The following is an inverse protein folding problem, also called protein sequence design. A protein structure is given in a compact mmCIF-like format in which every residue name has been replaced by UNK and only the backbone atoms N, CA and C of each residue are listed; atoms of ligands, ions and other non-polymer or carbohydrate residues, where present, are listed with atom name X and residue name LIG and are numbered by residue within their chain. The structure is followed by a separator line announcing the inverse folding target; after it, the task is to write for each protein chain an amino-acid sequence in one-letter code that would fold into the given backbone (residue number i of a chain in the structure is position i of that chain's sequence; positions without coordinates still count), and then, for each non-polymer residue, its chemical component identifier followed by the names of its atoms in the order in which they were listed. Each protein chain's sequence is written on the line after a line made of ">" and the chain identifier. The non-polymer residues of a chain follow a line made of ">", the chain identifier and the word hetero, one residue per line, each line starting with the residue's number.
data_IF_232924538310
#
_entry.id   IF_232924538310
#
_cell.length_a   1.000
_cell.length_b   1.000
_cell.length_c   1.000
_cell.angle_alpha   90.00
_cell.angle_beta   90.00
_cell.angle_gamma   90.00
#
_symmetry.space_group_name_H-M   'P 1'
#
loop_
_entity.id
_entity.type
_entity.pdbx_description
1 polymer ?
#
# COMPACT_ATOMS: atom_id res chain seq x y z
N UNK A 1 4.43 -14.21 35.77
CA UNK A 1 5.09 -14.01 34.35
C UNK A 1 4.63 -12.96 33.45
N UNK A 2 5.32 -11.97 33.45
CA UNK A 2 4.80 -10.61 32.52
C UNK A 2 5.75 -10.63 31.20
N UNK A 3 4.32 -11.09 29.97
CA UNK A 3 4.44 -10.83 28.90
C UNK A 3 4.96 -9.37 28.44
N UNK A 4 6.26 -8.60 28.97
CA UNK A 4 6.13 -7.54 28.15
C UNK A 4 6.02 -7.27 27.03
N UNK A 5 4.99 -6.67 26.90
CA UNK A 5 4.31 -5.62 25.59
C UNK A 5 5.50 -5.02 25.09
N UNK A 6 6.35 -5.41 23.54
CA UNK A 6 7.29 -4.44 23.45
C UNK A 6 6.63 -3.58 22.91
N UNK A 7 7.36 -2.28 22.96
CA UNK A 7 7.01 -0.81 22.44
C UNK A 7 6.85 -0.94 20.92
N UNK A 8 6.03 0.22 20.81
CA UNK A 8 5.95 0.25 19.03
C UNK A 8 7.48 0.79 18.40
N UNK A 9 8.73 1.31 19.22
CA UNK A 9 9.84 1.17 18.97
C UNK A 9 10.97 0.31 18.76
N UNK A 10 10.38 -0.89 19.85
CA UNK A 10 11.31 -1.92 19.22
C UNK A 10 10.69 -3.21 18.46
N UNK A 11 9.17 -2.82 18.29
CA UNK A 11 8.85 -3.33 16.84
C UNK A 11 8.99 -3.19 15.48
N UNK A 12 9.66 -2.07 15.22
CA UNK A 12 10.01 -1.70 14.01
C UNK A 12 11.73 -1.92 13.85
N UNK A 13 12.45 -1.42 14.85
CA UNK A 13 14.01 -2.00 14.92
C UNK A 13 14.16 -2.87 14.65
N UNK A 14 13.03 -4.15 15.83
CA UNK A 14 13.41 -5.74 14.86
C UNK A 14 13.30 -6.25 13.80
N UNK A 15 12.19 -5.58 13.15
CA UNK A 15 12.13 -5.96 11.76
C UNK A 15 12.71 -5.37 10.83
N UNK A 16 13.01 -3.97 10.93
CA UNK A 16 14.04 -3.42 10.16
C UNK A 16 15.27 -4.53 10.17
N UNK A 17 15.74 -5.57 11.13
CA UNK A 17 16.78 -5.88 11.01
C UNK A 17 16.45 -7.08 10.83
N UNK A 18 15.38 -7.54 10.42
CA UNK A 18 14.99 -8.74 9.81
C UNK A 18 14.92 -8.69 8.18
N UNK A 19 14.60 -7.36 7.96
CA UNK A 19 14.59 -7.19 6.31
C UNK A 19 15.69 -7.59 6.60
N UNK A 20 16.82 -6.51 6.76
CA UNK A 20 18.02 -6.31 6.25
C UNK A 20 19.08 -7.70 6.00
N UNK A 21 18.21 -8.93 6.78
CA UNK A 21 18.82 -10.50 6.63
C UNK A 21 18.36 -11.04 5.40
N UNK A 22 17.25 -10.52 4.55
CA UNK A 22 17.31 -11.13 3.28
C UNK A 22 17.07 -10.94 2.06
N UNK A 23 17.71 -9.73 1.65
CA UNK A 23 17.70 -9.48 0.46
C UNK A 23 19.39 -9.13 0.11
N UNK A 24 19.99 -10.38 -0.36
CA UNK A 24 21.05 -10.31 -1.28
C UNK A 24 20.33 -10.67 -3.16
N UNK A 25 20.17 -9.66 -3.17
CA UNK A 25 20.33 -8.96 -4.92
C UNK A 25 19.10 -9.19 -5.88
N UNK A 26 18.34 -8.65 -5.25
CA UNK A 26 17.06 -7.61 -6.69
C UNK A 26 17.45 -6.34 -6.69
N UNK A 27 17.98 -6.07 -7.67
CA UNK A 27 17.94 -4.87 -8.37
C UNK A 27 16.75 -3.90 -8.02
N UNK A 28 17.91 -2.60 -6.83
CA UNK A 28 17.45 -1.35 -6.76
C UNK A 28 16.90 -1.12 -8.18
N UNK A 29 15.72 -0.64 -8.01
CA UNK A 29 15.31 0.39 -8.97
C UNK A 29 14.28 0.99 -8.24
N UNK A 30 15.50 2.62 -8.54
CA UNK A 30 15.10 3.95 -8.11
C UNK A 30 13.99 4.16 -7.29
N UNK A 31 13.75 4.85 -6.31
CA UNK A 31 12.26 5.21 -5.85
C UNK A 31 11.81 6.30 -7.30
N UNK A 32 10.81 5.30 -7.55
CA UNK A 32 9.63 5.81 -8.52
C UNK A 32 8.83 7.03 -7.81
N UNK A 33 8.79 8.01 -7.91
CA UNK A 33 8.29 9.06 -7.88
C UNK A 33 6.60 8.45 -7.95
N UNK A 34 5.71 8.62 -6.51
CA UNK A 34 4.04 8.48 -6.66
C UNK A 34 3.44 8.69 -8.07
N UNK A 35 3.45 9.77 -8.96
CA UNK A 35 2.65 10.72 -9.73
C UNK A 35 3.43 9.76 -10.99
N UNK A 36 4.83 9.23 -10.98
CA UNK A 36 5.40 8.27 -12.57
C UNK A 36 4.32 6.52 -12.21
N UNK A 37 4.33 6.25 -11.16
CA UNK A 37 3.66 5.30 -10.93
C UNK A 37 2.21 5.33 -11.33
N UNK A 38 1.15 6.26 -10.71
CA UNK A 38 0.19 6.85 -11.25
C UNK A 38 -0.08 7.12 -12.52
N UNK A 39 0.62 7.40 -13.58
CA UNK A 39 0.93 7.71 -14.49
C UNK A 39 1.09 6.36 -15.63
N UNK A 40 2.37 5.78 -14.93
CA UNK A 40 1.89 3.91 -15.51
C UNK A 40 0.92 3.46 -15.62
N UNK A 41 0.21 3.37 -14.26
CA UNK A 41 -0.80 2.60 -13.82
C UNK A 41 -1.97 2.78 -14.94
N UNK A 42 -2.36 4.33 -15.31
CA UNK A 42 -3.15 4.86 -16.66
C UNK A 42 -2.91 4.41 -17.81
N UNK A 43 -1.53 4.18 -17.96
CA UNK A 43 -1.02 3.70 -19.60
C UNK A 43 -1.42 2.38 -19.40
N UNK A 44 -1.02 1.46 -18.30
CA UNK A 44 -1.31 -0.05 -18.56
C UNK A 44 -2.82 -0.37 -18.28
N UNK A 45 -3.77 0.31 -17.68
CA UNK A 45 -5.27 0.12 -17.76
C UNK A 45 -5.82 0.99 -19.15
N UNK A 46 -5.14 1.49 -20.19
CA UNK A 46 -6.07 2.23 -21.32
C UNK A 46 -5.60 0.88 -22.40
N UNK A 47 -4.81 0.23 -21.94
CA UNK A 47 -4.90 -1.67 -23.10
C UNK A 47 -5.87 -1.98 -23.40
N UNK A 48 -5.63 -2.86 -24.07
CA UNK A 48 -6.90 -3.78 -24.45
C UNK A 48 -6.77 -5.23 -23.02
N UNK A 49 -7.19 -4.71 -21.94
CA UNK A 49 -7.35 -5.31 -20.41
C UNK A 49 -8.66 -6.00 -20.53
N UNK A 50 -9.21 -7.47 -21.10
CA UNK A 50 -10.21 -7.87 -20.61
C UNK A 50 -9.74 -9.22 -20.20
N UNK A 51 -10.96 -10.00 -20.05
CA UNK A 51 -11.11 -11.76 -19.32
C UNK A 51 -11.19 -11.94 -17.69
N UNK A 52 -12.07 -12.97 -17.90
CA UNK A 52 -11.78 -13.32 -16.44
C UNK A 52 -10.83 -13.11 -14.69
N UNK A 53 -8.92 -13.80 -16.01
CA UNK A 53 -7.98 -13.50 -15.55
C UNK A 53 -7.54 -12.22 -14.88
N UNK A 54 -7.61 -11.24 -15.79
CA UNK A 54 -7.52 -9.38 -15.42
C UNK A 54 -8.63 -9.09 -14.33
N UNK A 55 -9.64 -9.30 -15.10
CA UNK A 55 -10.60 -8.69 -13.84
C UNK A 55 -10.34 -9.31 -11.98
N UNK A 56 -9.61 -10.93 -11.93
CA UNK A 56 -9.36 -11.97 -10.34
C UNK A 56 -8.14 -10.59 -9.96
N UNK A 57 -7.17 -10.51 -11.03
CA UNK A 57 -6.00 -9.49 -10.27
C UNK A 57 -6.33 -7.99 -10.40
N UNK A 58 -7.03 -7.15 -11.33
CA UNK A 58 -7.97 -5.67 -10.33
C UNK A 58 -8.32 -6.25 -9.29
N UNK A 59 -9.61 -7.15 -9.14
CA UNK A 59 -10.40 -7.07 -7.69
C UNK A 59 -9.26 -7.72 -6.87
N UNK A 60 -8.22 -8.18 -6.60
CA UNK A 60 -7.53 -8.25 -5.82
C UNK A 60 -6.33 -7.10 -5.39
N UNK A 61 -6.01 -6.88 -6.26
CA UNK A 61 -5.06 -5.17 -6.62
C UNK A 61 -5.95 -4.28 -5.60
N UNK A 62 -7.38 -3.68 -6.33
CA UNK A 62 -8.06 -3.11 -5.51
C UNK A 62 -8.50 -2.74 -4.32
N UNK A 63 -8.64 -4.38 -3.45
CA UNK A 63 -8.46 -4.80 -2.21
C UNK A 63 -7.38 -4.36 -1.72
N UNK A 64 -6.14 -4.78 -1.97
CA UNK A 64 -4.84 -4.59 -1.05
C UNK A 64 -4.70 -3.22 -1.06
N UNK A 65 -5.47 -2.63 -2.50
CA UNK A 65 -4.91 -0.84 -2.48
C UNK A 65 -6.02 0.14 -1.55
N UNK A 66 -6.99 -0.71 -0.83
CA UNK A 66 -8.09 0.18 -0.23
C UNK A 66 -7.93 -0.54 0.93
N UNK A 67 -7.43 -1.70 1.05
CA UNK A 67 -6.72 -1.95 2.63
C UNK A 67 -5.47 -0.63 3.31
N UNK A 68 -5.03 -0.32 2.46
CA UNK A 68 -3.32 0.44 2.62
C UNK A 68 -4.03 2.06 3.10
N UNK A 69 -5.02 2.42 1.87
CA UNK A 69 -5.65 3.48 1.77
C UNK A 69 -6.37 4.08 3.22
N UNK A 70 -7.58 3.04 3.51
CA UNK A 70 -7.86 3.31 5.25
C UNK A 70 -6.74 3.63 6.22
N UNK A 71 -5.28 3.02 5.91
CA UNK A 71 -4.24 3.00 6.89
C UNK A 71 -3.52 4.81 6.65
N UNK A 72 -3.34 4.83 5.68
CA UNK A 72 -2.86 6.12 5.48
C UNK A 72 -4.04 7.31 5.55
N UNK A 73 -5.13 6.75 5.61
CA UNK A 73 -5.39 8.00 6.02
C UNK A 73 -5.73 8.21 7.97
N UNK A 74 -5.92 7.15 8.14
CA UNK A 74 -5.42 7.08 9.66
C UNK A 74 -4.10 7.54 10.27
N UNK A 75 -3.29 7.17 9.55
CA UNK A 75 -1.96 8.55 9.80
C UNK A 75 -2.27 9.57 9.52
N UNK A 76 -2.41 9.98 8.39
CA UNK A 76 -2.74 11.48 7.97
C UNK A 76 -3.56 12.09 9.41
N UNK A 77 -4.47 11.53 9.85
CA UNK A 77 -5.61 12.37 11.01
C UNK A 77 -5.02 12.58 12.50
N UNK A 78 -4.05 11.14 12.20
CA UNK A 78 -3.21 11.15 13.36
C UNK A 78 -2.09 12.43 13.44
N UNK A 79 -1.34 12.90 12.46
CA UNK A 79 -0.66 13.58 12.29
C UNK A 79 0.24 14.76 13.51
N UNK A 80 1.08 14.50 13.86
CA UNK A 80 1.39 15.80 15.16
C UNK A 80 1.86 17.08 14.61
N UNK A 81 1.59 17.80 13.07
CA UNK A 81 1.86 18.78 13.14
C UNK A 81 1.26 19.11 11.43
N UNK A 82 0.95 20.22 10.83
CA UNK A 82 0.25 20.69 9.70
C UNK A 82 1.23 20.28 8.53
N UNK A 83 2.46 20.48 8.53
CA UNK A 83 3.19 20.19 7.35
C UNK A 83 3.07 18.83 7.63
N UNK A 84 3.07 17.72 8.34
CA UNK A 84 2.91 16.71 8.11
C UNK A 84 1.99 15.72 7.75
N UNK A 85 1.08 16.32 8.28
CA UNK A 85 -0.79 16.62 7.61
C UNK A 85 -0.81 16.63 6.34
N UNK A 86 -0.25 17.67 5.79
CA UNK A 86 -0.15 17.84 4.69
C UNK A 86 -0.03 17.44 3.41
N UNK A 87 1.85 16.60 4.16
CA UNK A 87 2.41 15.54 3.49
C UNK A 87 1.62 14.14 3.59
N UNK A 88 1.01 13.43 4.47
CA UNK A 88 0.58 12.31 4.54
C UNK A 88 -0.64 12.95 3.65
N UNK A 89 -1.57 14.10 3.29
CA UNK A 89 -2.71 13.96 3.24
C UNK A 89 -2.46 13.72 1.40
N UNK A 90 -1.29 14.43 0.78
CA UNK A 90 -1.15 13.75 -0.54
C UNK A 90 -0.33 13.10 -0.73
N UNK A 91 -0.46 12.00 -0.31
CA UNK A 91 -0.08 10.34 -0.13
C UNK A 91 -1.73 9.99 -0.71
N UNK A 92 -2.05 10.46 0.75
CA UNK A 92 -4.04 9.63 0.81
C UNK A 92 -4.67 10.48 -0.80
N UNK A 93 -4.73 11.25 -1.27
CA UNK A 93 -4.68 11.19 -3.07
C UNK A 93 -4.21 10.75 -3.20
N UNK A 94 -2.94 10.81 -3.61
CA UNK A 94 -2.29 9.52 -4.69
C UNK A 94 -3.00 8.01 -4.65
N UNK A 95 -3.34 7.60 -3.15
CA UNK A 95 -3.52 6.24 -3.57
C UNK A 95 -5.00 6.31 -3.47
N UNK A 96 -6.19 7.03 -3.22
CA UNK A 96 -7.74 7.38 -3.76
C UNK A 96 -7.29 7.04 -5.51
N UNK A 97 -6.75 8.10 -5.68
CA UNK A 97 -6.80 8.19 -7.38
C UNK A 97 -6.45 6.69 -7.99
N UNK A 98 -5.21 5.74 -7.23
CA UNK A 98 -4.62 4.68 -7.75
C UNK A 98 -6.10 3.81 -7.89
N UNK A 99 -6.81 3.78 -6.10
CA UNK A 99 -7.98 3.39 -6.09
C UNK A 99 -9.31 3.36 -7.02
N UNK A 100 -9.64 4.23 -7.42
CA UNK A 100 -10.40 4.92 -8.32
C UNK A 100 -10.10 4.33 -9.67
N UNK A 101 -8.65 4.24 -10.24
CA UNK A 101 -8.52 4.42 -11.60
C UNK A 101 -8.93 2.31 -11.87
N UNK A 102 -8.51 1.83 -10.48
CA UNK A 102 -8.45 0.31 -10.28
C UNK A 102 -10.10 -0.43 -10.67
N UNK A 103 -10.61 0.59 -10.09
CA UNK A 103 -11.99 0.24 -9.89
C UNK A 103 -12.97 0.36 -10.89
N UNK A 104 -12.14 1.84 -11.72
CA UNK A 104 -12.93 1.81 -12.85
C UNK A 104 -12.75 0.49 -14.03
N UNK A 105 -11.80 0.04 -13.63
CA UNK A 105 -11.50 -1.41 -14.54
C UNK A 105 -12.22 -2.38 -14.47
N UNK A 106 -12.65 -2.47 -13.21
CA UNK A 106 -13.76 -3.19 -12.56
C UNK A 106 -15.42 -3.77 -13.37
N UNK A 107 -15.42 -5.15 -14.15
CA UNK A 107 -17.08 -5.40 -14.49
C UNK A 107 -17.71 -5.29 -13.42
N UNK A 108 -18.87 -4.94 -13.56
CA UNK A 108 -20.04 -4.65 -12.71
C UNK A 108 -20.03 -6.30 -11.77
N UNK A 109 -20.11 -7.04 -12.65
CA UNK A 109 -19.60 -8.44 -11.39
C UNK A 109 -18.02 -8.11 -10.45
N UNK A 110 -17.05 -7.64 -10.92
CA UNK A 110 -15.86 -7.38 -10.34
C UNK A 110 -16.75 -6.32 -9.29
N UNK A 111 -17.20 -5.66 -9.42
CA UNK A 111 -17.46 -4.55 -8.80
C UNK A 111 -18.35 -4.73 -7.82
N UNK A 112 -19.08 -5.74 -7.97
CA UNK A 112 -20.32 -6.59 -6.80
C UNK A 112 -19.10 -7.30 -6.08
N UNK A 113 -18.02 -7.95 -6.46
CA UNK A 113 -17.64 -9.26 -5.66
C UNK A 113 -16.62 -8.20 -4.78
N UNK A 114 -15.87 -7.00 -5.17
CA UNK A 114 -15.32 -6.60 -3.72
C UNK A 114 -15.84 -5.87 -2.49
N UNK A 115 -16.93 -5.72 -2.72
CA UNK A 115 -17.77 -5.81 -1.47
C UNK A 115 -17.96 -6.76 -0.89
N UNK A 116 -17.91 -7.74 -1.32
CA UNK A 116 -18.63 -9.87 -0.83
C UNK A 116 -17.20 -10.33 0.07
N UNK A 117 -15.46 -9.32 -0.33
CA UNK A 117 -15.08 -10.02 0.71
C UNK A 117 -14.05 -9.31 1.05
N UNK A 118 -14.25 -8.51 1.88
CA UNK A 118 -13.93 -6.86 2.03
C UNK A 118 -14.52 -6.56 3.69
N UNK A 119 -14.05 -7.42 5.34
CA UNK A 119 -13.88 -6.42 5.75
C UNK A 119 -13.82 -4.94 5.68
N UNK A 120 -14.48 -4.05 5.20
CA UNK A 120 -14.14 -2.37 6.07
C UNK A 120 -13.65 -2.47 7.20
N UNK A 121 -12.40 -1.75 7.08
CA UNK A 121 -11.80 -1.54 8.25
C UNK A 121 -12.90 -0.42 9.16
N UNK A 122 -13.15 -0.41 10.26
CA UNK A 122 -14.72 -0.05 11.41
C UNK A 122 -13.72 0.98 11.36
N UNK A 123 -14.54 2.00 10.76
CA UNK A 123 -13.81 4.15 11.13
C UNK A 123 -14.17 3.86 12.42
N UNK A 124 -12.82 3.71 13.03
CA UNK A 124 -13.16 4.37 14.34
C UNK A 124 -13.10 5.64 14.77
N UNK A 125 -14.01 6.16 15.43
CA UNK A 125 -14.57 7.62 15.64
C UNK A 125 -13.44 8.26 16.31
N UNK A 126 -12.56 6.90 17.31
CA UNK A 126 -11.43 7.92 17.72
C UNK A 126 -10.34 7.74 16.96
N UNK A 127 -9.64 9.40 16.87
CA UNK A 127 -8.16 8.97 16.38
C UNK A 127 -7.36 8.19 17.03
N UNK A 128 -7.16 7.28 16.36
CA UNK A 128 -6.33 6.60 16.80
C UNK A 128 -4.70 7.36 17.15
N UNK A 129 -3.96 6.91 18.19
CA UNK A 129 -2.53 7.94 18.75
C UNK A 129 -1.46 7.69 17.35
N UNK A 130 -0.65 9.08 17.56
CA UNK A 130 0.10 8.71 16.03
C UNK A 130 0.81 7.54 16.09
N UNK A 131 1.71 7.27 17.21
CA UNK A 131 2.61 5.94 16.90
C UNK A 131 1.87 5.04 16.74
N UNK A 132 0.41 4.46 16.74
CA UNK A 132 0.09 3.36 16.68
C UNK A 132 -0.68 3.28 15.22
N UNK A 133 -1.33 4.41 14.88
CA UNK A 133 -1.57 4.40 13.57
C UNK A 133 -0.35 4.56 12.17
N UNK A 134 0.97 5.21 12.74
CA UNK A 134 2.30 4.87 11.88
C UNK A 134 2.27 3.67 11.83
N UNK A 135 2.63 2.68 12.70
CA UNK A 135 3.22 1.47 12.70
C UNK A 135 1.92 0.75 12.14
N UNK A 136 1.36 0.76 12.22
CA UNK A 136 -0.33 -0.19 11.88
C UNK A 136 0.01 0.12 10.35
N UNK A 137 0.18 1.71 9.98
CA UNK A 137 0.18 2.12 8.23
C UNK A 137 1.32 1.30 7.77
N UNK A 138 2.56 1.28 8.50
CA UNK A 138 3.90 0.83 7.81
C UNK A 138 3.57 -0.81 7.57
N UNK A 139 3.12 -1.04 8.76
CA UNK A 139 3.06 -2.81 8.58
C UNK A 139 2.16 -3.49 7.46
N UNK A 140 0.65 -2.62 7.42
CA UNK A 140 -0.37 -2.75 6.15
C UNK A 140 0.65 -2.31 4.96
N UNK A 141 1.60 -1.69 4.60
CA UNK A 141 2.12 -1.31 3.49
C UNK A 141 3.19 -2.19 3.23
N UNK A 142 3.73 -2.79 3.80
CA UNK A 142 5.00 -3.78 3.72
C UNK A 142 3.96 -5.46 3.49
N UNK A 143 3.21 -5.73 4.07
CA UNK A 143 2.23 -6.56 4.28
C UNK A 143 1.38 -6.15 2.42
N UNK A 144 1.03 -5.52 1.94
CA UNK A 144 0.64 -4.98 0.76
C UNK A 144 1.33 -5.22 -0.72
N UNK A 145 2.69 -4.55 -0.45
CA UNK A 145 3.66 -4.99 -1.34
C UNK A 145 4.22 -6.18 -1.70
N UNK A 146 4.16 -6.75 -0.31
CA UNK A 146 4.54 -8.72 -0.56
C UNK A 146 3.41 -9.25 -1.26
N UNK A 147 2.17 -9.06 -1.06
CA UNK A 147 1.07 -9.37 -2.06
C UNK A 147 0.97 -8.82 -3.29
N UNK A 148 1.34 -7.69 -3.94
CA UNK A 148 1.09 -7.50 -5.14
C UNK A 148 2.52 -8.14 -5.77
N UNK A 149 3.80 -8.19 -5.37
CA UNK A 149 4.90 -9.16 -5.47
C UNK A 149 4.45 -10.77 -5.95
N UNK A 150 4.10 -10.96 -4.61
CA UNK A 150 3.12 -12.52 -5.19
C UNK A 150 2.45 -12.90 -6.16
N UNK A 151 1.63 -11.71 -6.32
CA UNK A 151 0.66 -12.09 -7.18
C UNK A 151 1.12 -11.65 -8.67
N UNK A 152 2.30 -10.36 -9.13
CA UNK A 152 3.08 -10.70 -9.66
C UNK A 152 3.47 -11.44 -10.63
N UNK A 153 4.37 -11.84 -9.41
CA UNK A 153 5.35 -13.37 -9.79
C UNK A 153 4.25 -14.50 -10.25
N UNK A 154 3.16 -14.21 -10.03
CA UNK A 154 2.05 -15.77 -10.37
C UNK A 154 1.38 -15.34 -11.93
N UNK A 155 1.82 -13.87 -12.35
CA UNK A 155 1.18 -13.65 -13.91
C UNK A 155 2.34 -14.28 -15.10
N UNK A 156 2.17 -14.54 -16.27
CA UNK A 156 3.14 -14.66 -17.14
C UNK A 156 3.44 -13.32 -17.35
N UNK A 157 4.87 -13.29 -17.86
CA UNK A 157 5.94 -12.45 -18.46
C UNK A 157 5.26 -11.33 -19.25
N UNK A 158 5.21 -10.09 -19.10
CA UNK A 158 4.76 -9.69 -20.46
C UNK A 158 3.30 -9.10 -20.74
N UNK A 159 2.80 -9.97 -19.80
CA UNK A 159 1.39 -9.54 -19.66
C UNK A 159 0.91 -8.28 -18.87
N UNK A 160 -0.59 -7.55 -18.87
CA UNK A 160 -0.94 -6.48 -18.44
C UNK A 160 -0.93 -6.46 -16.73
N UNK A 161 -1.65 -7.99 -16.15
CA UNK A 161 -1.89 -8.46 -14.68
C UNK A 161 -0.44 -7.69 -14.31
N UNK A 162 0.64 -8.90 -14.96
CA UNK A 162 1.97 -8.41 -14.26
C UNK A 162 2.40 -7.22 -14.03
N UNK A 163 2.20 -6.21 -15.12
CA UNK A 163 2.35 -4.88 -14.77
C UNK A 163 2.15 -3.77 -14.09
N UNK A 164 0.91 -4.33 -14.00
CA UNK A 164 -0.27 -4.00 -12.87
C UNK A 164 -0.07 -3.62 -11.59
N UNK A 165 0.21 -5.05 -11.36
CA UNK A 165 0.66 -5.39 -9.90
C UNK A 165 2.22 -5.08 -9.39
N UNK A 166 2.73 -5.20 -10.35
CA UNK A 166 4.03 -4.32 -10.21
C UNK A 166 4.41 -2.75 -10.12
N UNK A 167 3.61 -2.30 -10.91
CA UNK A 167 3.19 -0.67 -10.63
C UNK A 167 2.76 -0.16 -9.13
N UNK A 168 1.63 -1.30 -8.95
CA UNK A 168 0.64 -0.84 -7.50
C UNK A 168 1.91 -1.54 -6.79
N UNK A 169 2.28 -2.02 -6.55
CA UNK A 169 3.75 -2.73 -5.47
C UNK A 169 4.83 -1.18 -5.60
N UNK A 170 5.02 -0.89 -6.32
CA UNK A 170 6.15 0.30 -6.48
C UNK A 170 5.70 1.53 -5.98
N UNK A 171 4.19 1.70 -6.24
CA UNK A 171 3.33 2.89 -5.75
C UNK A 171 3.87 2.90 -4.40
N UNK A 172 3.32 1.17 -3.61
CA UNK A 172 2.55 1.50 -2.59
C UNK A 172 4.47 1.38 -1.40
N UNK A 173 5.51 0.93 -2.34
CA UNK A 173 6.10 0.77 -1.79
C UNK A 173 7.59 2.70 -1.48
N UNK A 174 6.44 3.15 -2.29
CA UNK A 174 7.02 4.76 -2.14
C UNK A 174 6.78 5.28 -0.86
N UNK A 175 5.44 4.72 -0.49
CA UNK A 175 4.34 5.32 0.60
C UNK A 175 5.03 4.68 1.74
N UNK A 176 5.35 3.17 1.89
CA UNK A 176 6.18 2.63 3.26
C UNK A 176 7.19 3.78 2.87
N UNK A 177 8.35 4.10 2.19
CA UNK A 177 9.62 4.73 2.37
C UNK A 177 9.06 5.91 3.27
N UNK A 178 8.37 6.50 2.94
CA UNK A 178 7.82 8.15 3.63
C UNK A 178 7.58 7.60 4.76
N UNK A 179 6.69 6.52 4.97
CA UNK A 179 6.19 6.85 6.05
C UNK A 179 7.33 6.11 7.17
N UNK A 180 8.07 5.28 6.85
CA UNK A 180 9.43 5.15 7.49
C UNK A 180 10.36 6.42 8.03
N UNK A 181 10.23 7.11 6.87
CA UNK A 181 11.23 8.46 6.88
C UNK A 181 10.59 9.52 8.88
N UNK A 182 9.06 8.89 8.23
CA UNK A 182 8.01 9.37 9.31
C UNK A 182 8.56 9.13 11.03
N UNK A 183 8.79 7.66 10.58
CA UNK A 183 9.40 6.96 11.88
C UNK A 183 10.56 7.42 12.27
N UNK A 184 11.43 7.27 11.45
CA UNK A 184 12.97 7.82 12.07
C UNK A 184 13.32 8.88 12.71
N UNK A 185 12.55 10.43 11.67
CA UNK A 185 12.52 11.27 12.66
C UNK A 185 11.76 11.78 13.74
N UNK A 186 10.69 10.99 14.12
CA UNK A 186 10.09 11.03 15.70
C UNK A 186 11.01 10.46 16.40
N UNK A 187 11.66 9.08 16.12
CA UNK A 187 12.53 8.67 16.88
C UNK A 187 13.76 8.87 17.38
N UNK A 188 13.80 10.20 16.54
CA UNK A 188 15.22 10.36 17.05
C UNK A 188 15.35 12.03 17.74
#
# INVERSE_FOLDING_TARGET
>A
MNTAARTPRERIQQKSLLHSAVHTEAALTTPTDPTTALSALRQILAGPNSGAAFQSVVIATVRIVERAMCREHCVAQAALSLGQQEKLSGMVETIEEAALLLRDQLSAQGNSLTHLCGERPARSNEAEPWPDALFSAVQVLDESVSQLVSLSNAQPKGSSSRALSDCTAQLLRSHHNTLLLEAEEWMA
#
